data_IF_666187144517
#
_entry.id   IF_666187144517
#
_cell.length_a   1.000
_cell.length_b   1.000
_cell.length_c   1.000
_cell.angle_alpha   90.00
_cell.angle_beta   90.00
_cell.angle_gamma   90.00
#
_symmetry.space_group_name_H-M   'P 1'
#
loop_
_entity.id
_entity.type
_entity.pdbx_description
1 polymer ?
#
# COMPACT_ATOMS: atom_id res chain seq x y z
N UNK A 1 -9.27 19.84 -24.04
CA UNK A 1 -9.53 20.20 -22.91
C UNK A 1 -8.60 19.01 -22.14
N UNK A 2 -7.50 19.17 -21.26
CA UNK A 2 -6.90 18.04 -20.96
C UNK A 2 -7.66 17.28 -20.02
N UNK A 3 -8.24 15.97 -20.35
CA UNK A 3 -8.70 15.43 -19.22
C UNK A 3 -7.91 15.48 -18.08
N UNK A 4 -8.25 15.29 -16.48
CA UNK A 4 -7.66 14.77 -15.98
C UNK A 4 -7.74 13.02 -15.22
N UNK A 5 -7.17 11.98 -15.29
CA UNK A 5 -7.15 11.02 -15.09
C UNK A 5 -7.45 10.99 -13.37
N UNK A 6 -8.08 9.59 -13.21
CA UNK A 6 -9.07 9.34 -12.29
C UNK A 6 -8.02 8.96 -11.05
N UNK A 7 -8.96 8.90 -10.13
CA UNK A 7 -8.17 8.56 -8.80
C UNK A 7 -8.77 7.79 -7.90
N UNK A 8 -7.61 6.11 -8.04
CA UNK A 8 -7.84 5.43 -7.23
C UNK A 8 -7.38 5.33 -5.86
N UNK A 9 -8.10 4.62 -4.83
CA UNK A 9 -8.31 4.88 -3.16
C UNK A 9 -8.38 3.47 -2.94
N UNK A 10 -7.22 2.76 -2.36
CA UNK A 10 -7.62 1.39 -1.62
C UNK A 10 -7.15 1.61 0.13
N UNK A 11 -8.04 1.69 0.73
CA UNK A 11 -7.43 1.86 2.20
C UNK A 11 -8.21 0.50 2.94
N UNK A 12 -8.05 0.64 4.33
CA UNK A 12 -8.35 -0.47 5.14
C UNK A 12 -9.15 0.11 6.06
N UNK A 13 -9.85 1.34 6.54
CA UNK A 13 -10.72 1.62 6.56
C UNK A 13 -11.94 2.69 5.98
N UNK A 14 -13.26 2.06 6.32
CA UNK A 14 -14.34 3.17 5.75
C UNK A 14 -13.81 4.66 6.13
N UNK A 15 -13.63 5.06 6.84
CA UNK A 15 -12.97 6.75 7.70
C UNK A 15 -12.12 7.04 6.80
N UNK A 16 -11.08 6.44 6.55
CA UNK A 16 -9.98 6.83 5.60
C UNK A 16 -10.56 6.86 4.33
N UNK A 17 -11.11 5.98 3.74
CA UNK A 17 -11.46 6.33 2.31
C UNK A 17 -12.35 7.32 1.99
N UNK A 18 -13.34 7.54 2.98
CA UNK A 18 -14.35 8.58 2.74
C UNK A 18 -13.85 9.99 2.76
N UNK A 19 -12.82 10.06 4.00
CA UNK A 19 -12.00 11.46 3.93
C UNK A 19 -11.15 11.64 2.61
N UNK A 20 -10.29 10.54 2.15
CA UNK A 20 -9.55 10.69 0.72
C UNK A 20 -11.17 11.06 -0.48
N UNK A 21 -11.85 10.25 0.08
CA UNK A 21 -13.10 10.66 -1.58
C UNK A 21 -13.20 11.88 -1.61
N UNK A 22 -13.86 12.43 -0.43
CA UNK A 22 -14.67 13.55 -0.43
C UNK A 22 -13.35 14.70 -0.50
N UNK A 23 -12.36 14.91 -0.50
CA UNK A 23 -10.83 15.64 -0.33
C UNK A 23 -10.71 15.97 -1.83
N UNK A 24 -10.96 14.47 -2.77
CA UNK A 24 -10.71 14.58 -4.03
C UNK A 24 -11.29 14.92 -4.72
N UNK A 25 -12.93 14.70 -5.22
CA UNK A 25 -14.23 14.76 -5.21
C UNK A 25 -14.45 16.50 -5.36
N UNK A 26 -14.18 17.16 -3.95
CA UNK A 26 -14.16 18.41 -3.70
C UNK A 26 -13.10 19.23 -4.90
N UNK A 27 -12.23 18.74 -5.45
CA UNK A 27 -10.80 19.05 -6.28
C UNK A 27 -12.12 18.60 -7.54
N UNK A 28 -12.95 18.73 -7.86
CA UNK A 28 -13.58 18.06 -9.17
C UNK A 28 -12.21 16.67 -10.13
N UNK A 29 -12.00 16.08 -9.20
CA UNK A 29 -11.02 14.91 -9.45
C UNK A 29 -11.84 13.42 -9.47
N UNK A 30 -12.32 12.91 -10.98
CA UNK A 30 -13.24 11.61 -10.50
C UNK A 30 -12.20 10.41 -9.56
N UNK A 31 -13.17 9.71 -8.39
CA UNK A 31 -12.50 9.07 -7.70
C UNK A 31 -13.19 7.55 -7.99
N UNK A 32 -12.20 6.72 -7.89
CA UNK A 32 -12.32 5.44 -7.77
C UNK A 32 -11.97 4.41 -6.54
N UNK A 33 -12.59 4.27 -5.44
CA UNK A 33 -12.54 3.44 -4.44
C UNK A 33 -13.03 2.35 -3.95
N UNK A 34 -11.95 1.33 -3.43
CA UNK A 34 -12.08 -0.16 -3.46
C UNK A 34 -12.87 -0.07 -1.80
N UNK A 35 -13.59 -1.03 -1.78
CA UNK A 35 -14.38 -1.32 -0.34
C UNK A 35 -13.38 -2.00 0.67
N UNK A 36 -13.83 -1.06 1.42
CA UNK A 36 -12.84 -1.54 3.03
C UNK A 36 -13.40 -3.21 3.85
N UNK A 37 -11.69 -3.55 2.71
CA UNK A 37 -12.28 -5.38 3.22
C UNK A 37 -12.70 -5.60 4.62
N UNK A 38 -12.20 -4.98 5.59
CA UNK A 38 -12.40 -5.02 7.12
C UNK A 38 -10.98 -5.13 7.43
N UNK A 39 -10.46 -5.20 8.74
CA UNK A 39 -9.32 -5.48 9.33
C UNK A 39 -7.90 -5.99 8.17
N UNK A 40 -7.28 -5.84 7.62
CA UNK A 40 -6.36 -6.03 6.62
C UNK A 40 -5.02 -6.95 7.21
N UNK A 41 -5.42 -7.12 8.67
CA UNK A 41 -4.08 -7.76 9.15
C UNK A 41 -4.19 -8.96 10.51
N UNK A 42 -4.80 -9.95 9.33
CA UNK A 42 -5.37 -11.26 11.06
C UNK A 42 -5.05 -12.43 9.72
N UNK A 43 -4.85 -13.46 10.59
CA UNK A 43 -4.80 -15.54 9.80
C UNK A 43 -6.20 -15.66 10.05
N UNK A 44 -7.50 -14.93 9.91
CA UNK A 44 -8.72 -15.27 10.11
C UNK A 44 -9.29 -14.21 8.70
N UNK A 45 -8.64 -13.62 7.63
CA UNK A 45 -8.92 -13.39 6.50
C UNK A 45 -9.61 -14.60 5.62
N UNK A 46 -11.11 -14.48 5.45
CA UNK A 46 -11.69 -15.29 4.16
C UNK A 46 -10.80 -15.37 2.64
N UNK A 47 -10.59 -16.22 1.93
CA UNK A 47 -9.93 -15.96 0.77
C UNK A 47 -11.07 -15.33 0.15
N UNK A 48 -12.02 -14.48 -0.29
CA UNK A 48 -12.28 -13.78 -0.84
C UNK A 48 -11.99 -12.21 -0.77
N UNK A 49 -11.56 -11.78 0.60
CA UNK A 49 -10.71 -10.70 0.91
C UNK A 49 -9.28 -10.78 0.80
N UNK A 50 -8.35 -11.83 0.80
CA UNK A 50 -7.50 -11.85 0.38
C UNK A 50 -7.51 -11.88 -1.47
N UNK A 51 -8.05 -12.08 -1.90
CA UNK A 51 -8.49 -12.01 -3.49
C UNK A 51 -8.47 -10.90 -4.11
N UNK A 52 -9.79 -10.26 -2.98
CA UNK A 52 -9.79 -8.65 -3.73
C UNK A 52 -8.77 -7.55 -3.04
N UNK A 53 -7.71 -7.86 -1.73
CA UNK A 53 -6.99 -7.27 -1.60
C UNK A 53 -5.93 -7.47 -2.72
N UNK A 54 -5.42 -8.50 -3.34
CA UNK A 54 -4.61 -8.50 -4.08
C UNK A 54 -4.91 -7.58 -5.47
N UNK A 55 -6.38 -7.60 -5.73
CA UNK A 55 -6.91 -7.14 -6.80
C UNK A 55 -6.72 -5.88 -6.74
N UNK A 56 -6.72 -4.82 -5.25
CA UNK A 56 -6.23 -3.85 -4.86
C UNK A 56 -5.24 -3.83 -5.14
N UNK A 57 -3.89 -4.33 -4.93
CA UNK A 57 -2.57 -4.22 -5.14
C UNK A 57 -2.29 -3.77 -6.72
N UNK A 58 -2.95 -5.02 -7.45
CA UNK A 58 -2.52 -4.92 -8.92
C UNK A 58 -3.09 -3.72 -9.97
N UNK A 59 -4.06 -3.45 -9.10
CA UNK A 59 -4.70 -1.84 -9.83
C UNK A 59 -4.12 -0.59 -9.14
N UNK A 60 -3.60 -0.84 -8.06
CA UNK A 60 -2.48 0.10 -7.71
C UNK A 60 -0.93 -0.15 -8.46
N UNK A 61 -0.60 -1.12 -8.78
CA UNK A 61 0.24 -1.16 -9.69
C UNK A 61 0.08 -0.51 -10.73
N UNK A 62 -1.02 -0.69 -11.43
CA UNK A 62 -1.04 -0.21 -13.10
C UNK A 62 -1.60 1.60 -13.05
N UNK A 63 -1.33 1.60 -11.81
CA UNK A 63 -1.34 3.72 -11.63
C UNK A 63 0.13 4.15 -12.67
N UNK A 64 0.12 5.05 -12.82
CA UNK A 64 0.97 6.14 -12.94
C UNK A 64 1.80 6.61 -12.29
N UNK A 65 1.52 7.42 -11.12
CA UNK A 65 1.91 7.85 -10.06
C UNK A 65 1.85 6.86 -8.62
N UNK A 66 2.00 6.77 -7.49
CA UNK A 66 1.54 6.43 -5.99
C UNK A 66 2.43 6.82 -5.27
N UNK A 67 1.20 7.36 -4.21
CA UNK A 67 1.11 7.82 -2.92
C UNK A 67 1.50 6.80 -2.12
N UNK A 68 2.01 6.38 -0.83
CA UNK A 68 1.90 5.02 -0.08
C UNK A 68 2.43 5.27 1.05
N UNK A 69 1.63 4.88 2.51
CA UNK A 69 2.13 5.14 3.65
C UNK A 69 3.47 4.35 3.66
N UNK A 70 4.14 5.27 4.79
CA UNK A 70 5.24 4.73 5.48
C UNK A 70 5.44 3.37 5.87
N UNK A 71 5.95 2.39 5.62
CA UNK A 71 5.71 0.98 6.52
C UNK A 71 4.89 -0.07 5.47
N UNK A 72 3.66 0.22 5.18
CA UNK A 72 2.94 -0.62 4.52
C UNK A 72 3.35 -1.56 3.59
N UNK A 73 3.38 -2.96 3.85
CA UNK A 73 3.42 -4.18 3.00
C UNK A 73 2.73 -4.27 2.05
N UNK A 74 1.29 -3.88 2.31
CA UNK A 74 0.42 -3.77 1.17
C UNK A 74 0.90 -3.16 0.32
N UNK A 75 1.25 -1.82 0.23
CA UNK A 75 1.46 -0.92 -0.87
C UNK A 75 3.07 -1.29 -1.18
N UNK A 76 3.76 -1.82 -0.38
CA UNK A 76 5.20 -2.23 -0.79
C UNK A 76 5.27 -3.23 -2.12
N UNK A 77 4.61 -4.34 -2.01
CA UNK A 77 3.96 -4.74 -3.01
C UNK A 77 3.45 -4.10 -4.53
N UNK A 78 2.67 -3.55 -4.26
CA UNK A 78 2.27 -2.75 -5.38
C UNK A 78 2.96 -2.07 -6.02
N UNK A 79 4.03 -1.13 -5.44
CA UNK A 79 5.39 -0.72 -5.95
C UNK A 79 6.19 -1.16 -6.48
N UNK A 80 6.58 -2.53 -5.76
CA UNK A 80 7.54 -3.32 -6.36
C UNK A 80 7.25 -4.23 -7.52
N UNK A 81 5.79 -4.74 -7.55
CA UNK A 81 5.07 -4.83 -8.97
C UNK A 81 5.32 -3.73 -10.09
N UNK A 82 5.00 -2.57 -9.41
CA UNK A 82 4.81 -1.80 -10.99
C UNK A 82 6.36 -1.19 -11.26
N UNK A 83 7.21 -1.74 -10.38
CA UNK A 83 8.72 -1.17 -10.29
C UNK A 83 8.94 -0.20 -10.57
N UNK A 84 8.30 0.68 -9.50
CA UNK A 84 8.57 2.27 -9.51
C UNK A 84 8.51 2.86 -8.37
N UNK A 85 9.26 3.83 -8.38
CA UNK A 85 9.77 5.14 -6.81
C UNK A 85 8.00 5.49 -6.80
N UNK A 86 7.97 5.25 -5.07
CA UNK A 86 6.26 5.51 -5.03
C UNK A 86 6.98 7.00 -4.16
N UNK A 87 6.03 7.88 -3.81
CA UNK A 87 5.84 9.03 -2.78
C UNK A 87 5.63 8.82 -1.30
N UNK A 88 6.27 8.98 -0.47
CA UNK A 88 5.92 7.94 0.66
C UNK A 88 4.98 9.49 1.51
N UNK A 89 4.09 9.17 2.06
CA UNK A 89 3.50 10.07 3.05
C UNK A 89 3.69 9.58 4.83
N UNK A 90 4.80 10.80 5.24
CA UNK A 90 4.76 10.35 6.38
C UNK A 90 3.62 10.05 7.82
N UNK A 91 3.38 9.60 8.07
CA UNK A 91 2.27 9.63 9.50
C UNK A 91 2.05 10.66 10.44
N UNK A 92 3.49 11.60 10.49
CA UNK A 92 3.35 12.69 11.67
C UNK A 92 4.00 14.34 10.85
N UNK A 93 4.05 14.34 9.86
CA UNK A 93 5.22 15.56 9.15
C UNK A 93 4.23 16.54 8.60
N UNK A 94 2.77 15.95 8.01
CA UNK A 94 1.58 16.98 7.84
C UNK A 94 1.92 17.36 6.18
N UNK A 95 3.28 17.17 5.53
CA UNK A 95 3.35 18.04 5.02
C UNK A 95 4.26 17.98 3.68
N UNK A 96 5.03 16.87 3.95
CA UNK A 96 6.60 16.33 3.29
C UNK A 96 6.11 14.71 2.50
N UNK A 97 5.05 15.01 1.63
CA UNK A 97 5.62 13.76 0.69
C UNK A 97 6.88 13.09 0.07
N UNK A 98 7.64 12.49 0.47
CA UNK A 98 8.94 12.24 -0.78
C UNK A 98 9.21 11.14 -1.36
N UNK A 99 9.76 11.50 -2.38
CA UNK A 99 9.86 10.24 -3.58
C UNK A 99 11.01 9.78 -3.24
N UNK A 100 10.93 8.11 -2.94
CA UNK A 100 11.64 6.83 -2.47
C UNK A 100 12.56 7.23 -3.43
N UNK A 101 13.63 6.82 -3.05
CA UNK A 101 14.96 6.87 -4.37
C UNK A 101 14.86 5.83 -4.63
N UNK A 102 14.12 4.62 -4.65
CA UNK A 102 14.02 3.31 -5.32
C UNK A 102 12.63 2.09 -4.77
N UNK A 103 12.20 1.99 -6.14
CA UNK A 103 11.32 0.67 -6.15
C UNK A 103 10.96 -0.62 -4.85
N UNK A 104 12.38 -0.51 -4.32
CA UNK A 104 12.51 -1.78 -3.78
C UNK A 104 12.05 -1.95 -2.28
N UNK A 105 11.13 -2.74 -1.87
CA UNK A 105 10.68 -2.46 -0.54
C UNK A 105 11.30 -2.15 0.70
N UNK A 106 11.24 -2.15 1.48
CA UNK A 106 12.23 -1.98 2.71
C UNK A 106 12.16 -3.00 3.71
N UNK A 107 13.36 -3.43 3.73
CA UNK A 107 13.32 -4.88 5.24
C UNK A 107 13.41 -4.52 6.37
N UNK A 108 12.29 -3.89 6.65
CA UNK A 108 12.37 -3.76 8.55
C UNK A 108 12.99 -4.24 9.63
N UNK A 109 13.23 -5.74 9.30
CA UNK A 109 14.04 -6.63 9.83
C UNK A 109 15.32 -7.01 9.47
N UNK A 110 16.41 -6.71 9.09
CA UNK A 110 17.44 -7.21 8.38
C UNK A 110 17.89 -8.63 9.15
N UNK A 111 17.78 -8.76 10.21
CA UNK A 111 17.87 -10.04 10.99
C UNK A 111 16.97 -11.08 10.59
N UNK A 112 15.61 -10.69 10.60
CA UNK A 112 14.78 -11.76 9.86
C UNK A 112 14.95 -11.74 8.18
N UNK A 113 15.68 -11.05 7.50
CA UNK A 113 16.14 -11.12 6.22
C UNK A 113 17.28 -12.10 6.08
N UNK A 114 18.25 -12.06 6.95
CA UNK A 114 19.49 -13.02 6.71
C UNK A 114 19.31 -14.58 7.52
N UNK A 115 17.59 -14.41 8.47
CA UNK A 115 17.22 -15.29 8.48
C UNK A 115 16.84 -16.09 7.54
N UNK A 116 15.97 -15.83 6.79
CA UNK A 116 15.52 -16.28 6.07
C UNK A 116 16.34 -16.35 4.50
N UNK A 117 17.09 -16.09 4.20
CA UNK A 117 18.55 -16.35 3.53
C UNK A 117 19.06 -17.71 4.42
N UNK A 118 19.43 -17.47 5.45
CA UNK A 118 20.12 -19.00 6.16
C UNK A 118 19.08 -20.00 5.88
N UNK A 119 17.44 -19.66 6.21
CA UNK A 119 16.85 -20.70 6.34
C UNK A 119 16.30 -21.79 4.89
N UNK A 120 16.06 -20.70 3.55
CA UNK A 120 16.55 -21.03 2.55
C UNK A 120 17.50 -22.53 2.64
N UNK A 121 19.04 -21.46 2.95
CA UNK A 121 20.44 -22.69 2.64
C UNK A 121 20.13 -23.52 4.66
N UNK A 122 19.04 -23.90 4.93
CA UNK A 122 19.14 -24.77 5.54
C UNK A 122 19.33 -24.36 7.50
N UNK A 123 19.04 -23.36 7.52
CA UNK A 123 18.65 -23.41 9.46
C UNK A 123 17.56 -22.39 9.96
N UNK A 124 17.16 -23.28 10.67
CA UNK A 124 15.73 -22.83 11.33
C UNK A 124 15.12 -21.80 12.32
N UNK A 125 13.80 -21.40 12.52
CA UNK A 125 13.55 -20.86 13.80
C UNK A 125 13.18 -19.74 14.08
N UNK A 126 11.52 -19.20 14.58
CA UNK A 126 10.69 -18.36 14.16
C UNK A 126 10.20 -17.80 15.76
N UNK A 127 10.15 -16.28 15.42
CA UNK A 127 9.55 -15.56 16.09
C UNK A 127 8.13 -14.63 16.00
N UNK A 128 7.29 -14.72 16.14
CA UNK A 128 6.28 -13.97 15.57
C UNK A 128 6.42 -12.78 16.07
N UNK A 129 5.84 -12.07 15.36
CA UNK A 129 5.79 -10.46 15.23
C UNK A 129 4.71 -9.89 14.63
N UNK A 130 2.90 -9.70 14.97
CA UNK A 130 2.50 -9.35 14.74
C UNK A 130 2.41 -7.75 14.28
N UNK A 131 2.74 -7.60 13.06
CA UNK A 131 3.08 -6.10 12.71
C UNK A 131 1.33 -5.08 12.97
N UNK A 132 1.42 -3.76 13.29
CA UNK A 132 -0.10 -2.93 12.99
C UNK A 132 -0.68 -2.97 11.40
N UNK A 133 -1.87 -2.49 11.59
CA UNK A 133 -2.53 -2.19 10.47
C UNK A 133 -1.38 -0.65 10.17
N UNK A 134 -1.78 -1.04 9.03
CA UNK A 134 -0.94 0.32 7.60
C UNK A 134 -2.49 0.22 6.67
N UNK A 135 -2.52 1.71 6.76
CA UNK A 135 -3.03 2.29 5.99
C UNK A 135 -2.82 2.57 4.87
N UNK A 136 -2.40 2.78 3.98
CA UNK A 136 -1.90 3.07 1.95
C UNK A 136 -2.96 4.47 1.32
N UNK A 137 -1.89 5.24 1.26
CA UNK A 137 -2.70 6.70 0.36
C UNK A 137 -2.22 7.12 -0.72
N UNK A 138 -2.85 6.32 -1.70
CA UNK A 138 -3.12 7.15 -3.34
C UNK A 138 -2.33 7.22 -4.13
N UNK A 139 -2.72 6.88 -5.52
CA UNK A 139 -2.93 8.29 -7.10
C UNK A 139 -2.22 8.33 -8.20
N UNK A 140 -3.33 8.57 -9.26
CA UNK A 140 -2.51 8.50 -10.38
C UNK A 140 -2.54 7.51 -11.52
N UNK A 141 -3.96 7.11 -12.15
CA UNK A 141 -3.98 6.23 -13.09
C UNK A 141 -3.99 6.39 -14.60
N UNK A 142 -3.55 6.22 -15.49
CA UNK A 142 -3.24 6.58 -16.71
C UNK A 142 -4.37 5.95 -17.67
#
# INVERSE_FOLDING_TARGET
TVARPPVFIAADTELARRRARTFFEQRGLEVIASEPQGNRSGAGQSFGSRMAALVDMLLLASCSELFVHERSTFSSTAYGIAGRRPYMVAPWDGSNCKQQPSAEPCAHSVRTARGLVSRLLGGGRSSNTTLPASVSYQLKCN
#
